data_IF_950542183723
#
_entry.id   IF_950542183723
#
_cell.length_a   1.000
_cell.length_b   1.000
_cell.length_c   1.000
_cell.angle_alpha   90.00
_cell.angle_beta   90.00
_cell.angle_gamma   90.00
#
_symmetry.space_group_name_H-M   'P 1'
#
loop_
_entity.id
_entity.type
_entity.pdbx_description
1 polymer ?
#
# COMPACT_ATOMS: atom_id res chain seq x y z
N UNK A 1 -20.03 -16.79 -32.26
CA UNK A 1 -19.32 -17.62 -31.69
C UNK A 1 -18.30 -16.28 -30.39
N UNK A 2 -19.32 -16.65 -29.22
CA UNK A 2 -19.18 -15.61 -28.67
C UNK A 2 -17.82 -16.27 -27.02
N UNK A 3 -16.76 -15.62 -27.55
CA UNK A 3 -15.69 -16.25 -26.61
C UNK A 3 -15.80 -15.43 -25.26
N UNK A 4 -16.49 -16.32 -24.46
CA UNK A 4 -16.54 -15.70 -23.36
C UNK A 4 -14.85 -16.04 -22.09
N UNK A 5 -14.37 -14.76 -22.08
CA UNK A 5 -13.27 -14.91 -21.57
C UNK A 5 -13.21 -15.69 -20.43
N UNK A 6 -12.54 -16.64 -20.09
CA UNK A 6 -12.98 -17.28 -18.70
C UNK A 6 -12.25 -16.32 -17.66
N UNK A 7 -12.68 -16.17 -16.31
CA UNK A 7 -12.11 -15.35 -15.37
C UNK A 7 -10.19 -16.43 -15.50
N UNK A 8 -9.58 -15.16 -15.39
CA UNK A 8 -8.09 -15.91 -14.83
C UNK A 8 -7.86 -16.48 -13.71
N UNK A 9 -7.14 -17.91 -13.88
CA UNK A 9 -6.86 -17.91 -12.46
C UNK A 9 -5.94 -17.83 -11.36
N UNK A 10 -6.42 -18.06 -10.41
CA UNK A 10 -5.95 -17.53 -9.22
C UNK A 10 -4.39 -17.43 -8.96
N UNK A 11 -3.45 -18.10 -10.03
CA UNK A 11 -2.48 -18.30 -10.63
C UNK A 11 -1.76 -17.43 -11.14
N UNK A 12 -2.60 -16.80 -12.26
CA UNK A 12 -2.52 -15.89 -13.23
C UNK A 12 -2.68 -14.47 -12.59
N UNK A 13 -3.89 -14.33 -11.34
CA UNK A 13 -3.82 -13.03 -11.02
C UNK A 13 -2.53 -12.84 -9.73
N UNK A 14 -2.09 -13.77 -9.20
CA UNK A 14 -0.94 -14.00 -8.49
C UNK A 14 0.39 -13.52 -9.44
N UNK A 15 0.66 -14.07 -10.36
CA UNK A 15 1.78 -13.76 -11.48
C UNK A 15 1.26 -11.97 -11.80
N UNK A 16 0.30 -12.09 -12.33
CA UNK A 16 0.05 -10.32 -12.68
C UNK A 16 0.11 -9.35 -11.38
N UNK A 17 -0.12 -10.08 -9.94
CA UNK A 17 0.24 -8.78 -8.77
C UNK A 17 1.52 -8.79 -8.41
N UNK A 18 2.41 -10.42 -8.49
CA UNK A 18 3.76 -10.41 -8.16
C UNK A 18 4.79 -9.27 -9.51
N UNK A 19 4.06 -9.22 -10.36
CA UNK A 19 4.57 -8.32 -11.20
C UNK A 19 4.57 -6.82 -11.18
N UNK A 20 3.18 -6.15 -10.75
CA UNK A 20 2.93 -5.02 -10.47
C UNK A 20 4.24 -4.48 -8.93
N UNK A 21 3.92 -5.57 -8.04
CA UNK A 21 3.83 -5.41 -6.98
C UNK A 21 6.18 -4.78 -6.98
N UNK A 22 6.71 -5.96 -8.00
CA UNK A 22 7.93 -5.90 -8.16
C UNK A 22 8.41 -4.52 -8.81
N UNK A 23 7.51 -4.29 -9.62
CA UNK A 23 7.35 -2.32 -10.54
C UNK A 23 7.40 -1.26 -9.20
N UNK A 24 6.07 -1.53 -8.50
CA UNK A 24 5.92 -0.32 -7.47
C UNK A 24 7.34 -0.40 -6.34
N UNK A 25 7.61 -1.75 -5.75
CA UNK A 25 9.24 -2.06 -5.05
C UNK A 25 10.44 -0.83 -5.91
N UNK A 26 10.76 -1.22 -7.13
CA UNK A 26 11.69 -0.57 -7.89
C UNK A 26 11.35 0.64 -7.72
N UNK A 27 10.07 1.48 -7.74
CA UNK A 27 9.81 2.80 -8.36
C UNK A 27 9.99 3.36 -7.10
N UNK A 28 9.58 2.54 -5.86
CA UNK A 28 9.38 3.31 -4.57
C UNK A 28 10.70 3.84 -3.76
N UNK A 29 11.97 2.96 -4.63
CA UNK A 29 12.93 2.65 -4.11
C UNK A 29 13.70 4.14 -4.84
N UNK A 30 13.91 4.50 -6.06
CA UNK A 30 13.90 5.68 -6.76
C UNK A 30 13.23 7.03 -6.44
N UNK A 31 11.89 7.12 -5.99
CA UNK A 31 10.82 7.76 -5.49
C UNK A 31 11.79 8.36 -4.39
N UNK A 32 11.85 7.70 -3.23
CA UNK A 32 12.54 8.07 -2.55
C UNK A 32 13.52 8.33 -2.30
N UNK A 33 14.05 8.45 -3.14
CA UNK A 33 15.11 9.68 -3.39
C UNK A 33 15.18 10.91 -4.22
N UNK A 34 14.50 10.83 -4.66
CA UNK A 34 14.01 11.75 -5.72
C UNK A 34 12.64 12.61 -5.32
N UNK A 35 11.52 12.42 -4.61
CA UNK A 35 10.02 13.10 -4.48
C UNK A 35 9.65 12.39 -3.01
N UNK A 36 10.25 13.52 -2.24
CA UNK A 36 9.59 13.72 -0.93
C UNK A 36 8.21 14.28 -0.84
N UNK A 37 7.56 14.68 -1.37
CA UNK A 37 6.15 14.72 -1.68
C UNK A 37 5.35 13.28 -1.62
N UNK A 38 5.36 12.75 -2.63
CA UNK A 38 5.33 11.55 -2.45
C UNK A 38 5.68 10.79 -1.40
N UNK A 39 6.55 10.49 -0.53
CA UNK A 39 6.93 10.12 0.32
C UNK A 39 6.27 10.30 1.87
N UNK A 40 5.94 12.33 1.89
CA UNK A 40 5.04 12.58 3.01
C UNK A 40 3.84 11.94 2.86
N UNK A 41 3.17 12.17 1.31
CA UNK A 41 1.86 11.78 1.43
C UNK A 41 1.18 10.17 1.86
N UNK A 42 2.37 9.43 1.59
CA UNK A 42 2.49 7.53 2.01
C UNK A 42 2.47 7.61 3.60
N UNK A 43 3.65 8.83 3.72
CA UNK A 43 3.57 8.56 5.32
C UNK A 43 2.30 9.34 5.84
N UNK A 44 1.71 10.11 5.46
CA UNK A 44 0.82 11.14 6.35
C UNK A 44 -0.41 9.95 6.21
N UNK A 45 -1.31 8.83 4.88
CA UNK A 45 -1.91 8.19 4.90
C UNK A 45 -1.81 7.32 5.98
N UNK A 46 -0.49 6.43 5.42
CA UNK A 46 -0.33 5.10 6.64
C UNK A 46 -0.15 5.34 8.01
N UNK A 47 0.24 7.03 8.54
CA UNK A 47 -0.11 7.20 10.04
C UNK A 47 -1.44 7.53 10.25
N UNK A 48 -2.20 7.83 9.35
CA UNK A 48 -3.79 7.96 9.76
C UNK A 48 -4.74 6.81 9.70
N UNK A 49 -4.21 5.92 9.08
CA UNK A 49 -4.72 4.81 8.99
C UNK A 49 -4.20 3.25 10.17
N UNK A 50 -2.89 3.45 10.95
CA UNK A 50 -2.44 2.82 11.91
C UNK A 50 -3.01 3.78 12.91
N UNK A 51 -3.28 5.02 13.22
CA UNK A 51 -3.62 5.90 14.27
C UNK A 51 -5.47 5.18 14.27
N UNK A 52 -6.29 4.89 13.02
CA UNK A 52 -7.40 4.70 13.58
C UNK A 52 -7.59 3.44 13.89
N UNK A 53 -6.45 2.21 13.49
CA UNK A 53 -6.41 0.98 14.28
C UNK A 53 -5.40 1.01 15.79
N UNK A 54 -5.62 2.41 16.26
CA UNK A 54 -4.37 2.45 17.46
C UNK A 54 -3.32 1.41 17.30
N UNK A 55 -2.67 1.80 16.37
CA UNK A 55 -1.18 1.37 16.01
C UNK A 55 -0.35 2.12 15.95
N UNK A 56 1.14 2.15 16.17
CA UNK A 56 2.34 3.09 15.94
C UNK A 56 2.62 3.09 14.36
N UNK A 57 2.68 2.21 14.08
CA UNK A 57 3.11 2.09 12.19
C UNK A 57 2.27 1.27 11.28
N UNK A 58 2.24 1.18 9.71
CA UNK A 58 1.66 1.00 9.20
C UNK A 58 2.02 -1.15 9.31
N UNK A 59 3.41 -1.67 9.52
CA UNK A 59 3.22 -2.35 9.69
C UNK A 59 2.91 -3.64 11.13
N UNK A 60 2.72 -2.42 11.87
CA UNK A 60 1.92 -2.89 13.25
C UNK A 60 0.29 -3.21 13.32
N UNK A 61 -0.33 -1.82 12.34
CA UNK A 61 -1.68 -1.73 11.88
C UNK A 61 -1.85 -3.34 11.21
N UNK A 62 -1.38 -3.92 10.25
CA UNK A 62 -1.72 -4.69 9.49
C UNK A 62 -1.42 -6.39 10.38
N UNK A 63 -0.76 -6.48 11.20
CA UNK A 63 -0.99 -7.00 12.46
C UNK A 63 -2.54 -7.46 13.14
N UNK A 64 -3.28 -6.53 13.35
CA UNK A 64 -4.07 -6.67 13.91
C UNK A 64 -5.20 -6.11 13.12
N UNK A 65 -5.12 -6.16 11.48
CA UNK A 65 -6.44 -5.97 10.72
C UNK A 65 -7.08 -7.30 10.90
N UNK A 66 -8.66 -7.45 10.96
CA UNK A 66 -9.47 -8.05 10.71
C UNK A 66 -9.98 -8.78 9.40
N UNK A 67 -10.62 -9.77 8.97
CA UNK A 67 -10.61 -9.91 7.08
C UNK A 67 -11.75 -9.01 7.23
N UNK A 68 -12.90 -8.79 8.12
CA UNK A 68 -14.15 -7.50 7.74
C UNK A 68 -13.03 -6.18 7.34
N UNK A 69 -12.25 -5.68 8.04
CA UNK A 69 -11.00 -4.02 7.70
C UNK A 69 -10.66 -4.59 6.88
N UNK A 70 -9.66 -5.63 6.56
CA UNK A 70 -9.19 -5.98 5.18
C UNK A 70 -10.06 -5.89 4.13
N UNK A 71 -11.03 -6.61 3.85
CA UNK A 71 -11.99 -6.35 2.64
C UNK A 71 -12.46 -4.89 2.50
N UNK A 72 -12.68 -4.07 3.83
CA UNK A 72 -13.35 -2.78 3.94
C UNK A 72 -12.06 -1.95 3.34
N UNK A 73 -11.05 -1.46 3.50
CA UNK A 73 -9.52 -1.19 3.44
C UNK A 73 -9.57 -1.35 1.90
N UNK A 74 -9.46 -2.49 1.37
CA UNK A 74 -9.09 -3.01 -0.16
C UNK A 74 -10.38 -1.91 -0.77
N UNK A 75 -11.35 -1.52 -0.55
CA UNK A 75 -12.96 -1.00 -1.35
C UNK A 75 -12.45 0.51 -1.35
N UNK A 76 -11.88 1.37 -0.03
CA UNK A 76 -11.50 2.28 0.21
C UNK A 76 -10.45 2.32 -1.02
N UNK A 77 -9.14 1.84 -0.80
CA UNK A 77 -8.09 1.90 -1.57
C UNK A 77 -8.71 2.24 -3.46
N UNK A 78 -9.39 1.20 -3.48
CA UNK A 78 -9.68 0.94 -5.15
C UNK A 78 -10.58 2.26 -5.23
N UNK A 79 -11.62 2.93 -4.40
CA UNK A 79 -12.44 3.97 -4.60
C UNK A 79 -11.51 5.44 -4.60
N UNK A 80 -10.74 5.38 -3.77
CA UNK A 80 -9.97 6.72 -3.50
C UNK A 80 -8.86 6.61 -4.20
N UNK A 81 -8.31 5.46 -4.73
CA UNK A 81 -6.96 5.26 -5.94
C UNK A 81 -7.78 5.62 -7.21
N UNK A 82 -9.21 5.14 -7.60
CA UNK A 82 -9.65 5.65 -8.90
C UNK A 82 -10.34 7.28 -8.78
N UNK A 83 -10.25 7.29 -7.80
CA UNK A 83 -10.86 9.12 -7.48
C UNK A 83 -9.48 10.15 -7.91
N UNK A 84 -8.63 9.61 -7.41
CA UNK A 84 -6.89 10.36 -7.40
C UNK A 84 -6.71 10.10 -8.57
N UNK A 85 -6.69 9.53 -9.28
CA UNK A 85 -6.30 9.13 -11.07
C UNK A 85 -7.49 9.66 -11.73
N UNK A 86 -8.97 9.75 -11.58
CA UNK A 86 -9.59 10.30 -12.34
C UNK A 86 -9.63 12.01 -12.64
N UNK A 87 -8.91 12.52 -10.97
CA UNK A 87 -8.96 13.77 -10.68
C UNK A 87 -7.52 14.16 -11.29
N UNK A 88 -6.28 13.19 -11.97
CA UNK A 88 -4.85 14.02 -12.55
C UNK A 88 -4.00 13.88 -10.92
N UNK A 89 -4.66 13.11 -10.01
CA UNK A 89 -3.94 13.50 -8.75
C UNK A 89 -2.56 11.88 -8.40
N UNK A 90 -1.87 12.22 -9.54
CA UNK A 90 -0.94 10.87 -9.48
C UNK A 90 -0.36 10.36 -8.00
N UNK A 91 0.62 11.33 -7.55
CA UNK A 91 0.72 11.26 -6.28
C UNK A 91 -0.29 10.29 -5.42
N UNK A 92 -1.51 10.80 -5.22
CA UNK A 92 -2.23 10.59 -4.42
C UNK A 92 -2.76 9.03 -4.83
N UNK A 93 -3.07 8.91 -5.91
CA UNK A 93 -3.06 7.50 -6.63
C UNK A 93 -1.88 6.56 -6.24
N UNK A 94 -0.86 6.91 -6.84
CA UNK A 94 0.63 6.22 -6.26
C UNK A 94 0.52 5.77 -4.65
N UNK A 95 0.15 6.94 -3.86
CA UNK A 95 0.19 6.42 -2.29
C UNK A 95 -0.62 5.51 -2.21
N UNK A 96 -2.07 5.51 -2.67
CA UNK A 96 -2.97 4.63 -2.47
C UNK A 96 -2.26 3.36 -2.80
N UNK A 97 -2.02 3.07 -3.58
CA UNK A 97 -1.35 2.26 -4.71
C UNK A 97 0.17 1.29 -3.53
N UNK A 98 0.67 1.65 -3.23
CA UNK A 98 1.44 1.47 -2.23
C UNK A 98 1.24 0.71 -1.09
N UNK A 99 -0.02 1.52 -0.42
CA UNK A 99 -0.49 0.78 0.62
C UNK A 99 -1.34 -0.53 0.58
N UNK A 100 -2.24 -0.50 -0.57
CA UNK A 100 -2.71 -1.34 -1.21
C UNK A 100 -1.98 -2.95 -1.71
N UNK A 101 -0.59 -2.40 -2.32
CA UNK A 101 0.25 -3.37 -2.06
C UNK A 101 0.77 -4.26 -1.22
N UNK A 102 1.32 -3.34 -0.24
CA UNK A 102 1.73 -3.91 0.77
C UNK A 102 0.61 -4.66 1.67
N UNK A 103 -0.89 -4.03 1.96
CA UNK A 103 -1.65 -4.95 2.15
C UNK A 103 -1.86 -6.22 1.59
N UNK A 104 -1.94 -6.37 0.40
CA UNK A 104 -2.05 -7.39 -0.59
C UNK A 104 -0.98 -8.33 -0.33
N UNK A 105 0.29 -8.04 -0.43
CA UNK A 105 1.35 -9.12 -0.07
C UNK A 105 1.10 -9.77 1.26
N UNK A 106 0.76 -9.03 2.29
CA UNK A 106 0.36 -9.63 3.67
C UNK A 106 -0.21 -10.61 3.58
N UNK A 107 -1.05 -11.34 2.43
CA UNK A 107 -1.58 -12.22 2.23
C UNK A 107 -1.11 -13.62 1.91
N UNK A 108 -0.04 -13.27 0.60
CA UNK A 108 0.48 -13.94 -0.04
C UNK A 108 2.01 -14.88 1.07
N UNK A 109 1.49 -15.14 2.51
CA UNK A 109 2.71 -15.98 3.06
C UNK A 109 3.12 -17.09 2.39
N UNK A 110 2.55 -17.68 1.19
CA UNK A 110 3.11 -18.96 1.26
C UNK A 110 4.54 -18.67 0.00
N UNK A 111 4.11 -17.80 -0.53
CA UNK A 111 5.52 -17.65 -1.41
C UNK A 111 6.64 -16.39 -0.76
N UNK A 112 8.13 -17.23 -0.17
CA UNK A 112 8.90 -16.35 0.48
C UNK A 112 9.17 -15.34 -0.65
N UNK A 113 9.24 -14.95 -2.02
CA UNK A 113 9.71 -13.77 -2.39
C UNK A 113 8.72 -12.76 -2.11
N UNK A 114 7.46 -12.91 -2.02
CA UNK A 114 6.56 -11.89 -1.64
C UNK A 114 6.51 -11.28 -0.18
N UNK A 115 7.15 -12.49 0.65
CA UNK A 115 7.12 -12.23 2.21
C UNK A 115 8.75 -10.88 2.25
N UNK A 116 9.65 -11.65 1.24
CA UNK A 116 10.91 -10.46 1.78
C UNK A 116 10.37 -9.11 1.10
N UNK A 117 9.89 -8.91 -0.45
CA UNK A 117 9.10 -7.79 -1.11
C UNK A 117 8.22 -6.70 0.21
N UNK A 118 7.63 -7.18 0.85
CA UNK A 118 6.42 -7.33 1.56
C UNK A 118 7.40 -6.28 2.62
N UNK A 119 8.28 -7.07 3.20
CA UNK A 119 8.76 -6.11 4.81
C UNK A 119 9.41 -5.31 3.88
N UNK A 120 10.60 -4.85 2.73
CA UNK A 120 10.67 -4.10 2.17
C UNK A 120 10.29 -3.04 1.77
N UNK A 121 9.00 -2.97 0.82
CA UNK A 121 7.77 -2.32 1.33
C UNK A 121 7.48 -1.08 2.49
N UNK A 122 7.06 -2.63 3.61
CA UNK A 122 6.67 -1.89 4.83
C UNK A 122 7.64 -0.88 5.50
N UNK A 123 8.95 -1.30 4.77
CA UNK A 123 10.40 -0.68 5.57
C UNK A 123 9.99 1.10 5.19
N UNK A 124 9.79 0.79 4.08
CA UNK A 124 9.99 2.15 3.64
C UNK A 124 8.50 3.32 4.01
N UNK A 125 7.52 2.44 4.22
CA UNK A 125 5.98 2.99 4.41
C UNK A 125 6.08 3.24 5.87
N UNK A 126 6.81 2.70 7.03
CA UNK A 126 7.42 2.98 8.28
C UNK A 126 8.26 3.81 8.33
N UNK A 127 9.33 4.34 7.74
CA UNK A 127 10.09 5.35 7.85
C UNK A 127 9.44 6.32 7.21
N UNK A 128 8.39 6.16 6.02
CA UNK A 128 7.64 7.77 5.87
C UNK A 128 6.80 8.03 6.80
N UNK A 129 6.06 7.19 7.42
CA UNK A 129 5.52 7.49 8.73
C UNK A 129 6.18 8.49 9.76
N UNK A 130 7.18 7.74 10.38
CA UNK A 130 8.41 8.50 11.01
C UNK A 130 8.58 9.73 10.81
N UNK A 131 9.11 9.41 9.93
CA UNK A 131 9.16 10.97 8.85
C UNK A 131 8.23 12.13 8.94
N UNK A 132 7.22 11.85 8.52
CA UNK A 132 6.29 12.73 8.75
C UNK A 132 5.29 13.14 10.36
N UNK A 133 5.48 12.45 11.27
CA UNK A 133 5.21 12.03 12.92
C UNK A 133 6.35 12.94 13.10
N UNK A 134 7.51 12.98 12.40
CA UNK A 134 8.66 13.79 13.25
C UNK A 134 8.37 15.31 13.16
N UNK A 135 7.57 15.79 11.56
CA UNK A 135 8.02 16.81 11.30
C UNK A 135 6.12 17.06 11.63
N UNK A 136 5.18 16.52 12.04
CA UNK A 136 3.99 16.85 12.55
C UNK A 136 3.93 16.41 14.43
N UNK A 137 4.59 16.83 14.88
CA UNK A 137 4.39 16.31 16.64
C UNK A 137 3.67 16.59 16.74
N UNK A 138 2.86 17.65 16.85
CA UNK A 138 1.12 18.56 17.62
C UNK A 138 -0.26 18.01 16.92
N UNK A 139 0.42 16.85 16.29
CA UNK A 139 -1.18 16.32 16.10
C UNK A 139 -1.22 14.79 17.04
N UNK A 140 -1.49 14.68 18.09
CA UNK A 140 -1.29 14.26 19.36
C UNK A 140 -2.32 14.61 20.83
N UNK A 141 -3.11 14.95 20.12
CA UNK A 141 -4.29 15.42 21.31
C UNK A 141 -5.50 14.98 20.62
#
# INVERSE_FOLDING_TARGET
MIMTAEAPTKEARNAEFKQRFAAVLVDIQKTGAEDGETLGLIGHLANDLAKSLQQPNWSSAKKVITPQTYNDLLKVFEQRGNEYHRAGKSKHAYSIQVLAMSLIAGTMRADQQMVEGEKLLDAVIDRSVSIYQSLNPTKLN
#
